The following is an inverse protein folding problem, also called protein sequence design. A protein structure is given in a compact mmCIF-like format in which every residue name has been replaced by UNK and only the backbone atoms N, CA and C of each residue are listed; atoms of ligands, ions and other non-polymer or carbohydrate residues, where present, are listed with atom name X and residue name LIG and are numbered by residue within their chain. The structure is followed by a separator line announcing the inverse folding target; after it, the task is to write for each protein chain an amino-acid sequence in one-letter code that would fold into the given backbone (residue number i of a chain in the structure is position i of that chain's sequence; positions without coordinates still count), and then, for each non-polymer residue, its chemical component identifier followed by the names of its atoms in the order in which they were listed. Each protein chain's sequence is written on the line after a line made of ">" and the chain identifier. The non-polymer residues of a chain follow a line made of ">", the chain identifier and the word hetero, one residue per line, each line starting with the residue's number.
data_IF_444353868727
#
_entry.id   IF_444353868727
#
_cell.length_a   1.000
_cell.length_b   1.000
_cell.length_c   1.000
_cell.angle_alpha   90.00
_cell.angle_beta   90.00
_cell.angle_gamma   90.00
#
_symmetry.space_group_name_H-M   'P 1'
#
loop_
_entity.id
_entity.type
_entity.pdbx_description
1 polymer ?
#
# COMPACT_ATOMS: atom_id res chain seq x y z
N UNK A 1 -20.22 -23.80 28.93
CA UNK A 1 -18.88 -22.59 28.99
C UNK A 1 -17.66 -23.42 28.59
N UNK A 2 -17.11 -22.90 27.31
CA UNK A 2 -16.05 -23.03 27.04
C UNK A 2 -15.86 -22.74 25.36
N UNK A 3 -16.19 -21.55 25.52
CA UNK A 3 -15.94 -20.70 24.46
C UNK A 3 -14.55 -19.78 23.75
N UNK A 4 -13.84 -20.20 24.45
CA UNK A 4 -11.93 -19.95 23.99
C UNK A 4 -11.83 -20.55 23.14
N UNK A 5 -11.45 -20.39 21.80
CA UNK A 5 -11.10 -20.78 20.81
C UNK A 5 -9.07 -20.92 20.98
N UNK A 6 -8.94 -21.32 19.97
CA UNK A 6 -7.18 -21.27 19.38
C UNK A 6 -7.12 -20.26 19.20
N UNK A 7 -7.92 -19.92 18.15
CA UNK A 7 -8.50 -18.49 17.24
C UNK A 7 -8.37 -17.28 17.87
N UNK A 8 -8.53 -17.56 19.27
CA UNK A 8 -8.74 -16.24 19.81
C UNK A 8 -7.91 -16.06 20.89
N UNK A 9 -6.93 -17.17 21.05
CA UNK A 9 -5.35 -17.57 21.55
C UNK A 9 -4.76 -16.63 20.83
N UNK A 10 -4.42 -16.97 19.43
CA UNK A 10 -4.03 -16.25 18.43
C UNK A 10 -4.23 -15.20 17.96
N UNK A 11 -5.55 -14.35 18.19
CA UNK A 11 -5.83 -12.65 17.51
C UNK A 11 -5.19 -12.21 19.03
N UNK A 12 -5.54 -12.99 20.34
CA UNK A 12 -4.91 -11.72 21.60
C UNK A 12 -3.16 -12.39 20.83
N UNK A 13 -2.52 -12.64 20.91
CA UNK A 13 -0.82 -12.93 21.08
C UNK A 13 -0.97 -11.97 19.38
N UNK A 14 -1.40 -12.21 18.58
CA UNK A 14 -1.13 -10.81 17.65
C UNK A 14 -1.13 -9.64 17.67
N UNK A 15 -2.33 -9.24 18.22
CA UNK A 15 -2.42 -7.91 19.08
C UNK A 15 -1.32 -7.79 20.23
N UNK A 16 -1.36 -8.05 21.20
CA UNK A 16 0.03 -7.88 21.91
C UNK A 16 1.23 -8.06 21.56
N UNK A 17 1.89 -9.11 20.37
CA UNK A 17 2.62 -8.52 19.74
C UNK A 17 2.67 -7.73 18.67
N UNK A 18 1.78 -7.24 18.14
CA UNK A 18 1.88 -5.46 17.31
C UNK A 18 1.89 -4.36 18.73
N UNK A 19 1.32 -4.43 19.77
CA UNK A 19 1.51 -3.31 20.68
C UNK A 19 3.11 -3.45 21.29
N UNK A 20 3.81 -4.51 21.17
CA UNK A 20 4.56 -4.36 22.24
C UNK A 20 5.94 -4.15 21.23
N UNK A 21 6.26 -4.99 19.71
CA UNK A 21 6.31 -4.33 18.70
C UNK A 21 6.65 -2.70 18.66
N UNK A 22 5.19 -2.49 18.18
CA UNK A 22 5.29 -0.87 18.25
C UNK A 22 5.26 0.09 19.65
N UNK A 23 5.63 -0.71 20.67
CA UNK A 23 6.16 0.47 21.82
C UNK A 23 7.64 0.32 21.77
N UNK A 24 8.17 -0.44 21.13
CA UNK A 24 9.72 -0.41 21.64
C UNK A 24 10.23 -0.02 19.76
N UNK A 25 9.35 0.36 19.01
CA UNK A 25 9.87 1.06 17.65
C UNK A 25 9.47 2.80 17.66
N UNK A 26 8.51 2.98 18.77
CA UNK A 26 7.96 4.25 18.85
C UNK A 26 6.89 4.65 17.73
N UNK A 27 5.85 5.21 18.01
CA UNK A 27 4.90 6.06 16.74
C UNK A 27 5.36 6.81 15.53
N UNK A 28 6.20 7.58 15.54
CA UNK A 28 7.26 8.09 14.68
C UNK A 28 7.22 7.17 13.75
N UNK A 29 8.13 6.08 13.77
CA UNK A 29 9.42 5.47 13.01
C UNK A 29 8.06 4.62 12.30
N UNK A 30 6.63 4.05 12.89
CA UNK A 30 5.53 3.52 11.65
C UNK A 30 5.13 4.30 11.18
N UNK A 31 4.87 5.52 12.08
CA UNK A 31 3.95 6.63 10.83
C UNK A 31 4.63 7.04 9.63
N UNK A 32 6.22 7.22 10.24
CA UNK A 32 7.18 7.56 9.02
C UNK A 32 7.35 6.10 8.03
N UNK A 33 7.04 5.31 8.39
CA UNK A 33 7.25 3.68 7.72
C UNK A 33 5.89 4.31 6.51
N UNK A 34 4.85 4.35 7.27
CA UNK A 34 3.98 4.73 6.23
C UNK A 34 4.01 5.54 5.10
N UNK A 35 4.48 6.56 5.65
CA UNK A 35 4.07 8.01 4.53
C UNK A 35 5.35 6.99 3.89
N UNK A 36 6.80 6.40 3.72
CA UNK A 36 7.65 5.83 3.04
C UNK A 36 6.63 5.52 1.89
N UNK A 37 6.38 4.44 2.03
CA UNK A 37 5.46 3.24 1.35
C UNK A 37 4.73 4.35 0.42
N UNK A 38 3.71 5.69 1.10
CA UNK A 38 2.90 6.29 -0.04
C UNK A 38 3.98 7.26 -0.77
N UNK A 39 5.05 7.89 -0.44
CA UNK A 39 5.97 8.84 -1.20
C UNK A 39 6.70 7.97 -2.28
N UNK A 40 7.05 6.74 -1.59
CA UNK A 40 7.34 5.99 -2.96
C UNK A 40 6.87 5.44 -3.86
N UNK A 41 5.56 5.34 -3.75
CA UNK A 41 4.12 4.75 -4.85
C UNK A 41 4.48 6.21 -5.38
N UNK A 42 4.25 7.73 -5.15
CA UNK A 42 3.96 8.88 -5.87
C UNK A 42 5.33 9.05 -6.49
N UNK A 43 6.83 9.04 -5.73
CA UNK A 43 7.38 8.94 -6.77
C UNK A 43 7.59 8.06 -7.82
N UNK A 44 7.66 6.37 -7.47
CA UNK A 44 7.20 5.91 -8.79
C UNK A 44 6.35 6.10 -9.74
N UNK A 45 5.47 6.11 -9.71
CA UNK A 45 4.32 6.76 -10.50
C UNK A 45 5.06 7.92 -11.95
N UNK A 46 5.55 8.80 -11.17
CA UNK A 46 6.10 10.09 -11.50
C UNK A 46 6.91 9.56 -12.20
N UNK A 47 8.25 8.89 -11.88
CA UNK A 47 9.20 8.45 -12.41
C UNK A 47 9.75 7.32 -13.75
N UNK A 48 8.43 6.17 -13.85
CA UNK A 48 8.07 5.00 -13.79
C UNK A 48 8.12 5.17 -15.72
N UNK A 49 7.38 6.24 -16.34
CA UNK A 49 7.70 6.12 -17.19
C UNK A 49 8.98 6.59 -18.30
N UNK A 50 10.17 7.71 -17.48
CA UNK A 50 11.24 8.00 -17.75
C UNK A 50 12.08 6.94 -17.57
N UNK A 51 11.57 5.60 -16.88
CA UNK A 51 12.59 4.80 -16.49
C UNK A 51 12.68 3.18 -17.22
N UNK A 52 10.81 3.54 -18.12
CA UNK A 52 10.91 2.28 -18.84
C UNK A 52 11.64 1.75 -20.13
N UNK A 53 12.31 3.02 -20.90
CA UNK A 53 13.08 3.23 -22.04
C UNK A 53 14.30 2.02 -21.65
N UNK A 54 15.27 2.63 -20.41
CA UNK A 54 16.26 2.14 -19.71
C UNK A 54 16.06 0.23 -19.54
N UNK A 55 14.91 -0.25 -19.06
CA UNK A 55 14.40 -0.86 -18.65
C UNK A 55 14.20 -2.15 -20.00
N UNK A 56 13.75 -2.25 -20.58
CA UNK A 56 13.96 -2.44 -21.85
C UNK A 56 15.19 -2.94 -22.19
N UNK A 57 16.49 -2.10 -22.27
CA UNK A 57 17.97 -2.22 -22.84
C UNK A 57 18.35 -3.65 -21.63
N UNK A 58 17.94 -3.50 -20.72
CA UNK A 58 18.64 -4.39 -19.39
C UNK A 58 18.63 -5.90 -20.24
N UNK A 59 19.59 -6.27 -20.34
CA UNK A 59 20.26 -7.75 -21.22
C UNK A 59 19.67 -9.20 -20.88
N UNK A 60 19.47 -9.16 -19.23
CA UNK A 60 18.63 -10.35 -18.54
C UNK A 60 17.28 -10.19 -18.86
N UNK A 61 16.50 -8.87 -18.12
CA UNK A 61 15.07 -8.63 -17.82
C UNK A 61 14.50 -8.12 -19.69
N UNK A 62 15.07 -7.39 -20.09
CA UNK A 62 14.58 -6.72 -21.56
C UNK A 62 13.92 -8.52 -22.39
N UNK A 63 14.97 -9.98 -22.38
CA UNK A 63 14.32 -10.52 -23.51
C UNK A 63 12.92 -11.13 -23.07
N UNK A 64 12.47 -10.76 -21.23
CA UNK A 64 11.01 -11.23 -21.57
C UNK A 64 10.22 -10.44 -21.11
N UNK A 65 10.60 -9.25 -21.10
CA UNK A 65 9.61 -7.67 -20.85
C UNK A 65 9.52 -6.88 -22.01
N UNK A 66 10.34 -7.03 -22.56
CA UNK A 66 10.89 -5.56 -23.88
C UNK A 66 9.29 -5.92 -24.95
N UNK A 67 8.66 -7.33 -25.33
CA UNK A 67 7.77 -7.36 -25.88
C UNK A 67 6.64 -6.58 -25.20
N UNK A 68 6.41 -6.18 -23.86
CA UNK A 68 5.31 -5.77 -23.78
C UNK A 68 5.92 -4.61 -23.20
N UNK A 69 4.66 -3.76 -23.15
CA UNK A 69 5.23 -1.75 -22.67
C UNK A 69 4.13 -2.09 -21.24
N UNK A 70 3.46 -2.79 -21.42
CA UNK A 70 2.75 -2.64 -20.01
C UNK A 70 3.48 -3.54 -19.03
N UNK A 71 4.21 -4.67 -19.41
CA UNK A 71 4.83 -5.02 -18.26
C UNK A 71 6.20 -4.48 -18.59
N UNK A 72 6.99 -3.76 -19.23
CA UNK A 72 8.48 -2.74 -18.85
C UNK A 72 7.65 -1.45 -18.28
N UNK A 73 6.46 -1.52 -17.99
CA UNK A 73 5.85 -0.10 -17.45
C UNK A 73 5.95 -0.38 -15.95
N UNK A 74 5.19 -1.52 -15.75
CA UNK A 74 5.46 -2.26 -14.52
C UNK A 74 6.30 -2.63 -13.71
N UNK A 75 7.44 -3.01 -14.35
CA UNK A 75 8.78 -3.11 -13.93
C UNK A 75 9.97 -2.45 -13.66
N UNK A 76 9.08 -1.25 -14.45
CA UNK A 76 9.84 0.00 -14.04
C UNK A 76 9.66 0.71 -13.18
N UNK A 77 7.93 0.86 -12.77
CA UNK A 77 7.52 0.96 -11.24
C UNK A 77 8.20 0.51 -10.57
N UNK A 78 8.37 -0.71 -10.52
CA UNK A 78 8.71 -1.52 -9.14
C UNK A 78 9.88 -1.26 -9.16
N UNK A 79 11.35 -1.23 -9.88
CA UNK A 79 12.26 -0.69 -9.76
C UNK A 79 12.92 0.97 -9.26
N UNK A 80 11.81 1.48 -9.52
CA UNK A 80 11.46 3.10 -9.06
C UNK A 80 11.54 3.15 -7.45
N UNK A 81 10.18 1.76 -7.17
CA UNK A 81 9.44 2.16 -6.02
C UNK A 81 10.44 1.40 -5.16
N UNK A 82 11.02 0.25 -5.61
CA UNK A 82 11.86 -0.63 -4.34
C UNK A 82 13.29 0.45 -3.99
N UNK A 83 13.59 1.09 -4.94
CA UNK A 83 14.68 2.01 -4.83
C UNK A 83 14.66 3.55 -3.82
N UNK A 84 13.04 3.91 -3.88
CA UNK A 84 12.86 4.85 -3.20
C UNK A 84 12.27 3.73 -1.97
N UNK A 85 11.79 2.75 -1.37
CA UNK A 85 11.48 2.40 -0.19
C UNK A 85 13.22 1.86 0.22
N UNK A 86 13.95 1.65 0.04
CA UNK A 86 15.16 1.52 0.43
C UNK A 86 16.15 2.77 0.67
N UNK A 87 15.97 4.49 -0.34
CA UNK A 87 16.04 5.58 0.73
C UNK A 87 15.75 5.83 1.74
N UNK A 88 13.79 5.35 1.43
CA UNK A 88 13.22 5.91 2.71
C UNK A 88 13.72 4.94 4.19
N UNK A 89 13.83 3.73 4.02
CA UNK A 89 14.51 2.82 4.64
C UNK A 89 15.65 3.19 5.86
N UNK A 90 16.46 4.15 5.46
CA UNK A 90 17.79 4.42 5.91
C UNK A 90 17.52 5.41 6.58
N UNK A 91 16.48 6.97 5.85
CA UNK A 91 16.27 7.80 6.75
C UNK A 91 15.43 7.74 7.78
N UNK A 92 14.19 7.02 7.86
CA UNK A 92 13.48 6.72 8.83
C UNK A 92 13.91 6.29 9.73
N UNK A 93 14.74 5.51 10.02
CA UNK A 93 15.46 5.21 11.30
C UNK A 93 16.03 6.69 12.24
N UNK A 94 16.52 7.37 10.86
CA UNK A 94 17.78 8.03 11.49
C UNK A 94 16.29 9.35 12.29
N UNK A 95 15.46 9.77 11.58
CA UNK A 95 14.89 10.36 12.04
C UNK A 95 13.76 10.66 13.71
N UNK A 96 13.46 9.20 13.18
CA UNK A 96 12.92 8.07 14.53
C UNK A 96 13.50 8.20 15.79
N UNK A 97 15.01 7.79 15.88
CA UNK A 97 16.15 7.72 16.53
C UNK A 97 16.32 9.60 17.36
N UNK A 98 16.28 10.43 16.87
CA UNK A 98 16.16 11.73 16.88
C UNK A 98 15.43 11.83 18.13
N UNK A 99 13.59 11.24 17.90
CA UNK A 99 12.70 11.45 18.83
C UNK A 99 12.63 10.81 20.10
N UNK A 100 13.07 9.19 19.70
CA UNK A 100 13.41 8.53 20.75
C UNK A 100 13.98 9.00 21.85
N UNK A 101 15.56 9.22 21.63
CA UNK A 101 16.47 10.32 22.19
C UNK A 101 15.70 11.29 22.51
N UNK A 102 15.11 12.29 22.61
CA UNK A 102 14.30 13.35 23.45
C UNK A 102 13.43 13.29 24.79
N UNK A 103 13.23 14.12 25.15
CA UNK A 103 12.68 14.23 26.30
C UNK A 103 10.72 13.50 25.47
N UNK A 104 10.51 13.46 24.25
CA UNK A 104 9.35 12.76 23.64
C UNK A 104 9.32 11.55 23.64
N UNK A 105 10.35 11.00 24.19
CA UNK A 105 10.30 9.28 23.85
C UNK A 105 9.53 8.55 24.31
N UNK A 106 9.34 9.14 25.87
CA UNK A 106 8.20 8.40 26.68
C UNK A 106 6.64 8.27 25.74
N UNK A 107 6.49 9.41 25.19
CA UNK A 107 5.27 10.03 24.20
C UNK A 107 4.91 8.92 23.06
N UNK A 108 5.92 9.22 22.38
CA UNK A 108 6.27 8.66 21.07
C UNK A 108 5.77 6.82 21.46
N UNK A 109 6.66 6.10 22.28
CA UNK A 109 6.32 4.83 22.54
C UNK A 109 4.91 4.24 23.39
N UNK A 110 4.13 5.36 23.93
CA UNK A 110 3.10 5.47 24.25
C UNK A 110 2.34 5.52 23.34
N UNK A 111 2.01 6.07 22.53
CA UNK A 111 1.49 6.32 20.87
C UNK A 111 1.75 5.40 20.26
N UNK A 112 2.76 4.68 20.37
CA UNK A 112 3.71 3.40 19.79
C UNK A 112 2.46 2.18 19.65
N UNK A 113 2.04 2.12 21.10
CA UNK A 113 1.80 1.31 21.87
C UNK A 113 0.00 1.21 21.27
N UNK A 114 -0.55 2.39 21.10
CA UNK A 114 -1.60 2.77 20.91
C UNK A 114 -2.13 1.99 19.25
N UNK A 115 -1.07 2.89 18.70
CA UNK A 115 -0.44 2.83 17.52
C UNK A 115 -0.79 0.97 16.73
N UNK A 116 0.03 0.26 17.97
CA UNK A 116 0.59 -1.19 17.70
C UNK A 116 -0.90 -1.96 17.87
N UNK A 117 -1.92 -1.64 18.85
CA UNK A 117 -2.90 -2.36 19.25
C UNK A 117 -3.87 -1.96 17.92
N UNK A 118 -4.41 -0.96 17.26
CA UNK A 118 -4.78 -0.66 16.39
C UNK A 118 -4.70 -1.11 14.80
N UNK A 119 -3.18 -1.25 14.81
CA UNK A 119 -2.35 -2.31 13.59
C UNK A 119 -3.14 -3.54 13.84
N UNK A 120 -2.57 -4.28 15.43
CA UNK A 120 -3.33 -5.63 15.50
C UNK A 120 -4.65 -6.13 15.24
N UNK A 121 -5.63 -5.23 15.45
CA UNK A 121 -7.05 -5.23 15.33
C UNK A 121 -7.12 -5.37 14.01
N UNK A 122 -6.55 -4.20 13.47
CA UNK A 122 -6.88 -4.32 11.87
C UNK A 122 -6.30 -5.49 11.00
N UNK A 123 -4.95 -6.19 11.34
CA UNK A 123 -4.32 -6.62 10.31
C UNK A 123 -5.55 -8.32 10.93
N UNK A 124 -5.39 -8.52 12.32
CA UNK A 124 -6.87 -9.44 12.47
C UNK A 124 -8.11 -9.36 11.60
N UNK A 125 -8.50 -8.05 11.10
CA UNK A 125 -9.86 -7.66 10.64
C UNK A 125 -9.64 -8.12 9.18
N UNK A 126 -8.48 -7.98 8.36
CA UNK A 126 -8.15 -7.96 7.31
C UNK A 126 -8.06 -9.76 7.05
N UNK A 127 -7.32 -10.42 8.01
CA UNK A 127 -7.45 -12.19 7.90
C UNK A 127 -8.63 -13.00 8.34
N UNK A 128 -9.14 -12.08 8.71
CA UNK A 128 -10.97 -12.74 8.62
C UNK A 128 -11.49 -12.21 7.57
N UNK A 129 -11.53 -11.30 6.56
CA UNK A 129 -12.20 -10.75 5.66
C UNK A 129 -11.49 -12.10 4.77
N UNK A 130 -10.50 -11.90 4.34
CA UNK A 130 -9.68 -12.90 3.64
C UNK A 130 -9.85 -14.18 3.69
N UNK A 131 -10.09 -14.95 4.82
CA UNK A 131 -10.54 -16.17 5.33
C UNK A 131 -12.55 -16.18 5.16
N UNK A 132 -13.19 -14.99 5.21
CA UNK A 132 -14.28 -15.60 4.36
C UNK A 132 -14.80 -15.23 2.85
N UNK A 133 -13.72 -14.50 2.51
CA UNK A 133 -13.85 -14.69 1.37
C UNK A 133 -13.02 -15.66 0.42
N UNK A 134 -11.95 -16.08 0.37
CA UNK A 134 -11.16 -16.74 0.00
C UNK A 134 -11.59 -18.04 0.06
N UNK A 135 -12.01 -18.63 1.88
CA UNK A 135 -12.04 -20.13 2.23
C UNK A 135 -13.79 -20.37 2.27
N UNK A 136 -14.63 -20.41 1.03
CA UNK A 136 -15.77 -20.67 1.23
C UNK A 136 -15.74 -22.26 1.52
N UNK A 137 -14.72 -23.41 1.39
CA UNK A 137 -15.32 -24.73 0.98
C UNK A 137 -15.18 -26.09 2.03
N UNK A 138 -14.53 -25.25 3.08
CA UNK A 138 -14.97 -25.91 4.43
C UNK A 138 -15.08 -24.84 5.68
N UNK A 139 -16.12 -24.69 6.51
CA UNK A 139 -16.00 -24.27 6.89
C UNK A 139 -15.75 -24.64 8.54
N UNK A 140 -14.81 -24.28 9.18
CA UNK A 140 -13.69 -24.91 10.04
C UNK A 140 -14.49 -24.02 11.41
N UNK A 141 -15.25 -24.98 12.15
CA UNK A 141 -16.06 -24.76 12.63
C UNK A 141 -15.25 -24.18 14.28
N UNK A 142 -14.00 -24.22 14.32
CA UNK A 142 -13.14 -23.64 15.41
C UNK A 142 -13.15 -21.74 15.22
N UNK A 143 -13.18 -21.64 13.93
CA UNK A 143 -13.03 -20.29 13.19
C UNK A 143 -14.70 -19.64 14.00
N UNK A 144 -15.51 -20.27 13.14
CA UNK A 144 -17.09 -19.61 13.63
C UNK A 144 -17.35 -19.30 14.93
N UNK A 145 -17.48 -20.58 15.73
CA UNK A 145 -17.53 -20.52 16.87
C UNK A 145 -16.36 -19.51 18.19
N UNK A 146 -15.83 -18.97 17.08
CA UNK A 146 -14.54 -17.22 17.92
C UNK A 146 -15.09 -16.43 18.47
N UNK A 147 -15.23 -15.84 19.93
CA UNK A 147 -15.53 -14.76 20.14
C UNK A 147 -14.99 -13.40 19.35
N UNK A 148 -13.98 -13.72 18.76
CA UNK A 148 -13.20 -12.80 17.59
C UNK A 148 -13.80 -12.62 16.63
N UNK A 149 -14.36 -13.65 16.22
CA UNK A 149 -14.75 -13.69 14.81
C UNK A 149 -16.44 -12.64 14.74
N UNK A 150 -17.17 -12.79 15.92
CA UNK A 150 -18.05 -12.53 16.28
C UNK A 150 -18.35 -10.21 16.50
N UNK A 151 -16.88 -9.92 16.85
CA UNK A 151 -16.56 -9.04 17.29
C UNK A 151 -15.89 -8.55 15.39
N UNK A 152 -14.86 -9.07 14.92
CA UNK A 152 -14.71 -8.68 13.65
C UNK A 152 -15.48 -8.66 12.19
N UNK A 153 -16.42 -9.49 12.37
CA UNK A 153 -17.61 -9.79 11.55
C UNK A 153 -18.36 -8.30 11.30
N UNK A 154 -18.91 -7.75 12.28
CA UNK A 154 -19.40 -6.51 12.57
C UNK A 154 -18.40 -5.41 12.13
N UNK A 155 -16.99 -5.55 12.18
CA UNK A 155 -16.64 -4.69 10.97
C UNK A 155 -16.64 -4.69 9.88
N UNK A 156 -16.39 -6.08 9.04
CA UNK A 156 -16.31 -6.55 7.97
C UNK A 156 -17.47 -5.98 7.13
N UNK A 157 -18.95 -6.59 8.05
CA UNK A 157 -20.06 -6.50 7.59
C UNK A 157 -20.24 -4.59 6.62
N UNK A 158 -19.46 -3.51 7.74
CA UNK A 158 -19.69 -2.40 7.59
C UNK A 158 -18.81 -2.11 6.06
N UNK A 159 -17.91 -3.25 5.86
CA UNK A 159 -17.12 -2.57 4.42
C UNK A 159 -17.99 -3.35 3.18
N UNK A 160 -18.84 -4.25 3.33
CA UNK A 160 -19.66 -4.79 2.37
C UNK A 160 -20.46 -4.10 1.82
N UNK A 161 -21.39 -3.18 2.96
CA UNK A 161 -22.79 -2.62 2.77
C UNK A 161 -21.80 -1.34 1.74
N UNK A 162 -20.98 -0.84 1.88
CA UNK A 162 -19.97 0.35 1.51
C UNK A 162 -19.08 -0.21 -0.32
N UNK A 163 -20.40 -0.56 -1.00
CA UNK A 163 -20.00 -0.96 -2.27
C UNK A 163 -18.92 -0.85 -3.04
N UNK A 164 -18.54 -2.05 -2.75
CA UNK A 164 -16.64 -2.53 -3.09
C UNK A 164 -16.31 -1.97 -4.71
N UNK A 165 -17.62 -1.79 -5.34
CA UNK A 165 -17.40 -1.86 -6.73
C UNK A 165 -16.12 -0.26 -7.29
N UNK A 166 -17.04 0.67 -5.88
CA UNK A 166 -16.23 1.87 -6.35
C UNK A 166 -15.25 1.96 -5.97
N UNK A 167 -14.68 1.76 -4.92
CA UNK A 167 -13.43 1.26 -4.29
C UNK A 167 -12.92 0.83 -5.99
N UNK A 168 -12.99 -0.34 -6.36
CA UNK A 168 -12.00 -0.89 -7.65
C UNK A 168 -12.36 0.01 -8.40
N UNK A 169 -12.85 0.78 -9.02
CA UNK A 169 -12.74 1.62 -10.23
C UNK A 169 -11.89 2.74 -9.76
N UNK A 170 -11.51 3.18 -8.82
CA UNK A 170 -10.64 4.32 -8.85
C UNK A 170 -9.33 3.31 -8.68
N UNK A 171 -9.05 2.35 -8.36
CA UNK A 171 -7.87 1.70 -8.67
C UNK A 171 -7.36 1.41 -10.01
N UNK A 172 -9.17 0.91 -10.79
CA UNK A 172 -8.58 0.53 -12.42
C UNK A 172 -8.43 1.81 -13.05
N UNK A 173 -8.39 3.03 -13.11
CA UNK A 173 -8.02 4.35 -13.26
C UNK A 173 -6.77 5.02 -13.20
N UNK A 174 -6.39 4.55 -12.16
CA UNK A 174 -4.80 4.74 -11.64
C UNK A 174 -3.85 3.53 -12.09
N UNK A 175 -4.23 2.38 -12.21
CA UNK A 175 -3.40 1.43 -13.62
C UNK A 175 -3.73 2.21 -14.83
N UNK A 176 -4.60 2.32 -15.06
CA UNK A 176 -4.99 3.15 -17.08
C UNK A 176 -4.14 4.05 -16.98
N UNK A 177 -3.72 4.73 -16.01
CA UNK A 177 -3.41 6.33 -16.05
C UNK A 177 -1.60 5.84 -16.01
N UNK A 178 -1.25 5.08 -15.83
CA UNK A 178 0.39 4.23 -15.80
C UNK A 178 0.32 3.77 -16.70
N UNK A 179 -0.30 2.83 -17.61
CA UNK A 179 -0.20 1.95 -18.19
C UNK A 179 -0.80 2.64 -19.74
N UNK A 180 -1.64 3.44 -19.50
CA UNK A 180 -2.25 4.00 -21.08
C UNK A 180 -1.30 4.78 -21.40
N UNK A 181 0.02 5.07 -21.71
CA UNK A 181 1.37 5.87 -22.10
C UNK A 181 1.92 4.90 -22.76
N UNK A 182 1.58 3.18 -22.80
CA UNK A 182 2.00 2.36 -23.80
C UNK A 182 0.72 2.13 -24.87
N UNK A 183 -0.61 2.60 -25.19
CA UNK A 183 -1.80 2.29 -25.76
C UNK A 183 -1.68 3.97 -26.60
N UNK A 184 -0.57 5.08 -26.33
CA UNK A 184 -0.22 5.78 -27.55
C UNK A 184 0.27 5.92 -28.71
N UNK A 185 -0.32 5.57 -30.15
CA UNK A 185 0.36 4.98 -31.26
C UNK A 185 1.97 5.85 -31.21
N UNK A 186 2.38 4.70 -31.49
CA UNK A 186 4.10 5.32 -31.93
C UNK A 186 4.11 6.92 -32.04
N UNK A 187 5.05 7.78 -31.87
CA UNK A 187 5.90 8.86 -32.16
C UNK A 187 4.80 9.94 -32.36
N UNK A 188 4.26 10.56 -31.35
CA UNK A 188 4.07 12.38 -30.91
C UNK A 188 4.77 13.13 -30.44
N UNK A 189 5.94 13.37 -30.56
CA UNK A 189 6.68 13.71 -29.77
C UNK A 189 5.68 15.17 -29.20
N UNK A 190 5.47 15.02 -28.08
CA UNK A 190 5.19 16.69 -27.03
C UNK A 190 5.65 17.92 -28.16
N UNK A 191 4.74 18.21 -29.00
CA UNK A 191 4.94 19.67 -29.89
C UNK A 191 3.95 20.30 -28.59
N UNK A 192 4.89 21.07 -27.98
CA UNK A 192 3.93 22.45 -27.36
C UNK A 192 2.83 23.36 -28.34
N UNK A 193 1.64 23.02 -28.25
CA UNK A 193 0.68 23.79 -29.15
C UNK A 193 1.06 25.56 -29.19
N UNK A 194 1.69 25.76 -30.22
CA UNK A 194 1.61 27.11 -30.12
C UNK A 194 0.46 27.74 -30.16
N UNK A 195 0.49 29.13 -29.26
CA UNK A 195 -0.73 30.03 -29.04
C UNK A 195 -1.70 29.66 -30.01
N UNK A 196 -2.63 29.79 -30.47
CA UNK A 196 -3.79 30.31 -31.31
C UNK A 196 -3.32 31.86 -31.45
N UNK A 197 -3.09 32.36 -32.38
CA UNK A 197 -3.56 33.78 -33.05
C UNK A 197 -5.07 33.61 -33.60
N UNK A 198 -5.43 34.21 -32.80
CA UNK A 198 -7.00 35.02 -33.47
C UNK A 198 -6.59 36.01 -34.23
N UNK A 199 -6.91 35.17 -35.42
CA UNK A 199 -7.35 35.87 -36.57
C UNK A 199 -8.55 36.58 -36.35
N UNK A 200 -8.73 37.77 -36.95
CA UNK A 200 -9.20 39.03 -37.49
C UNK A 200 -10.71 39.11 -36.89
N UNK A 201 -11.28 40.17 -36.40
CA UNK A 201 -12.55 40.41 -37.19
C UNK A 201 -13.17 42.30 -36.66
N UNK A 202 -12.78 42.61 -38.04
CA UNK A 202 -13.49 44.04 -37.68
C UNK A 202 -13.33 45.51 -37.84
N UNK A 203 -12.88 46.22 -39.49
CA UNK A 203 -13.40 47.45 -39.08
C UNK A 203 -11.86 47.80 -40.42
#
# INVERSE_FOLDING_TARGET
>A
MDGFTIIDGVVALVIVLSALLAYSRGFVREALAIAGWIVAGIIAFIFAPQLEPLVKEIPVVGDFIADSCELSMIAAFAIVFAVALIVASLIVPLFSSLVQRSALGGVDQGLGFVFGVARGILLVAIAYFVYETVVTSQQIQMVDDSRSARVFQRMTGKIEDGNPEQALGWITRQYEALVGSCDAPDGTAITPAAPATPDAAAE
#
